data_IF_960851482756
#
_entry.id   IF_960851482756
#
_cell.length_a   1.000
_cell.length_b   1.000
_cell.length_c   1.000
_cell.angle_alpha   90.00
_cell.angle_beta   90.00
_cell.angle_gamma   90.00
#
_symmetry.space_group_name_H-M   'P 1'
#
loop_
_entity.id
_entity.type
_entity.pdbx_description
1 polymer ?
#
# COMPACT_ATOMS: atom_id res chain seq x y z
N UNK A 1 2.45 -14.96 -8.33
CA UNK A 1 1.99 -13.73 -8.35
C UNK A 1 2.45 -12.30 -8.42
N UNK A 2 1.64 -11.34 -9.03
CA UNK A 2 2.26 -9.97 -9.24
C UNK A 2 1.04 -9.11 -8.27
N UNK A 3 1.66 -8.62 -7.07
CA UNK A 3 0.04 -7.87 -6.47
C UNK A 3 0.14 -6.47 -7.12
N UNK A 4 1.14 -5.88 -7.80
CA UNK A 4 0.66 -4.86 -8.78
C UNK A 4 -1.00 -4.76 -9.34
N UNK A 5 -1.40 -5.58 -9.54
CA UNK A 5 -2.55 -5.73 -10.48
C UNK A 5 -3.68 -5.29 -9.30
N UNK A 6 -3.97 -5.85 -8.44
CA UNK A 6 -4.69 -5.36 -7.22
C UNK A 6 -4.89 -3.70 -7.07
N UNK A 7 -4.11 -2.88 -6.86
CA UNK A 7 -4.05 -1.73 -6.88
C UNK A 7 -4.65 -1.05 -8.14
N UNK A 8 -4.27 -1.48 -9.40
CA UNK A 8 -5.60 -0.68 -10.44
C UNK A 8 -6.39 -1.16 -10.95
N UNK A 9 -7.22 -2.48 -10.03
CA UNK A 9 -8.47 -2.45 -10.06
C UNK A 9 -9.35 -1.59 -8.65
N UNK A 10 -8.47 -1.49 -7.80
CA UNK A 10 -9.16 -0.36 -6.91
C UNK A 10 -8.81 0.76 -7.25
N UNK A 11 -7.95 1.55 -8.18
CA UNK A 11 -8.16 2.92 -8.61
C UNK A 11 -9.30 2.77 -10.10
N UNK A 12 -9.27 1.78 -11.07
CA UNK A 12 -10.38 1.36 -11.48
C UNK A 12 -11.75 1.64 -11.28
N UNK A 13 -12.08 1.05 -10.19
CA UNK A 13 -12.98 1.08 -9.37
C UNK A 13 -13.14 2.88 -8.67
N UNK A 14 -12.42 3.38 -8.22
CA UNK A 14 -12.22 4.91 -7.61
C UNK A 14 -13.19 5.68 -8.53
N UNK A 15 -11.99 5.26 -9.92
CA UNK A 15 -12.54 6.57 -11.27
C UNK A 15 -14.02 5.69 -11.69
N UNK A 16 -14.19 4.62 -11.70
CA UNK A 16 -15.97 4.57 -12.17
C UNK A 16 -16.80 4.61 -10.99
N UNK A 17 -16.50 5.12 -9.54
CA UNK A 17 -17.28 5.89 -8.55
C UNK A 17 -17.13 7.50 -8.95
N UNK A 18 -15.92 8.01 -9.88
CA UNK A 18 -15.84 9.32 -9.85
C UNK A 18 -16.79 9.67 -11.13
N UNK A 19 -17.00 9.00 -11.46
CA UNK A 19 -18.04 8.93 -12.82
C UNK A 19 -19.79 9.38 -12.23
N UNK A 20 -20.07 9.26 -11.29
CA UNK A 20 -20.91 8.81 -10.87
C UNK A 20 -22.04 10.63 -10.83
N UNK A 21 -23.02 10.37 -10.99
CA UNK A 21 -23.34 11.94 -11.07
C UNK A 21 -23.46 13.08 -9.95
N UNK A 22 -23.45 11.89 -8.79
CA UNK A 22 -24.17 12.60 -6.97
C UNK A 22 -22.79 12.22 -6.60
N UNK A 23 -21.27 12.13 -7.05
CA UNK A 23 -19.75 12.01 -6.48
C UNK A 23 -19.51 13.02 -6.76
N UNK A 24 -18.39 13.76 -5.26
CA UNK A 24 -17.67 14.40 -5.61
C UNK A 24 -16.14 14.17 -5.77
N UNK A 25 -15.95 13.72 -6.94
CA UNK A 25 -14.77 13.19 -7.77
C UNK A 25 -13.10 13.58 -7.04
N UNK A 26 -13.56 14.77 -6.37
CA UNK A 26 -12.50 15.65 -6.10
C UNK A 26 -12.04 15.07 -4.44
N UNK A 27 -12.85 14.08 -3.96
CA UNK A 27 -13.14 13.65 -2.44
C UNK A 27 -13.54 12.22 -2.27
N UNK A 28 -12.81 11.96 -3.25
CA UNK A 28 -12.50 10.41 -2.72
C UNK A 28 -11.57 9.85 -2.02
N UNK A 29 -11.63 9.02 -1.02
CA UNK A 29 -10.74 8.36 -0.14
C UNK A 29 -10.79 6.98 -0.46
N UNK A 30 -9.18 6.27 0.47
CA UNK A 30 -9.44 4.85 0.14
C UNK A 30 -9.14 4.61 1.18
N UNK A 31 -9.90 3.64 2.35
CA UNK A 31 -9.11 2.55 3.86
C UNK A 31 -8.82 1.80 3.32
N UNK A 32 -7.78 1.40 4.16
CA UNK A 32 -7.71 -0.09 4.36
C UNK A 32 -7.10 -0.56 5.83
N UNK A 33 -7.26 -2.09 6.12
CA UNK A 33 -6.34 -2.52 7.16
C UNK A 33 -5.58 -4.02 7.04
N UNK A 34 -4.65 -3.83 7.43
CA UNK A 34 -3.61 -4.92 7.73
C UNK A 34 -2.91 -5.39 6.08
N UNK A 35 -3.34 -6.04 5.13
CA UNK A 35 -3.64 -6.69 3.48
C UNK A 35 -4.12 -5.55 2.76
N UNK A 36 -5.14 -5.16 3.59
CA UNK A 36 -5.80 -4.04 3.03
C UNK A 36 -4.98 -2.27 3.00
N UNK A 37 -4.50 -2.53 3.99
CA UNK A 37 -3.68 -0.98 4.57
C UNK A 37 -2.07 -1.22 3.30
N UNK A 38 -1.56 -1.98 3.17
CA UNK A 38 -0.53 -2.34 2.01
C UNK A 38 -1.88 -2.15 0.34
N UNK A 39 -2.73 -2.11 0.36
CA UNK A 39 -3.37 -2.11 -0.67
C UNK A 39 -3.88 -0.83 -0.91
N UNK A 40 -3.75 -0.15 0.36
CA UNK A 40 -3.90 1.40 0.42
C UNK A 40 -3.10 2.21 -0.17
N UNK A 41 -1.55 2.04 0.50
CA UNK A 41 -0.19 2.36 0.16
C UNK A 41 0.33 2.51 -1.10
N UNK A 42 0.01 1.20 -1.75
CA UNK A 42 -0.06 0.59 -2.81
C UNK A 42 -0.86 1.59 -3.98
N UNK A 43 -1.98 2.10 -3.45
CA UNK A 43 -3.17 2.69 -4.64
C UNK A 43 -2.94 4.33 -4.35
N UNK A 44 -2.19 3.99 -3.39
CA UNK A 44 -2.02 6.22 -3.01
C UNK A 44 -0.32 5.95 -4.04
N UNK A 45 0.77 5.23 -3.81
CA UNK A 45 1.82 5.51 -4.50
C UNK A 45 1.85 5.22 -6.07
N UNK A 46 0.13 4.57 -6.68
CA UNK A 46 0.13 4.50 -8.00
C UNK A 46 0.51 5.66 -8.69
N UNK A 47 1.20 5.86 -10.10
CA UNK A 47 1.03 6.77 -10.90
C UNK A 47 -0.12 7.63 -11.42
N UNK A 48 -0.83 8.77 -11.01
CA UNK A 48 -1.94 9.03 -11.90
C UNK A 48 -3.35 8.43 -10.67
N UNK A 49 -2.49 8.26 -9.72
CA UNK A 49 -4.17 7.62 -8.29
C UNK A 49 -5.07 8.84 -8.19
N UNK A 50 -6.37 8.37 -8.43
CA UNK A 50 -7.34 9.61 -8.14
C UNK A 50 -7.64 9.73 -6.61
N UNK A 51 -7.24 9.54 -5.72
CA UNK A 51 -7.86 9.54 -4.42
C UNK A 51 -7.09 10.13 -3.64
N UNK A 52 -7.83 11.23 -3.21
CA UNK A 52 -7.40 12.77 -2.21
C UNK A 52 -7.10 12.23 -1.08
N UNK A 53 -7.15 10.92 -0.31
CA UNK A 53 -6.65 10.65 0.89
C UNK A 53 -7.18 9.02 1.05
N UNK A 54 -6.03 9.06 1.60
CA UNK A 54 -5.75 7.17 2.30
C UNK A 54 -6.08 6.98 3.71
N UNK A 55 -5.99 6.30 4.23
CA UNK A 55 -5.85 5.74 5.46
C UNK A 55 -5.80 4.11 5.27
N UNK A 56 -4.32 3.99 5.89
CA UNK A 56 -3.74 2.90 5.84
C UNK A 56 -3.50 2.30 7.52
N UNK A 57 -4.09 1.05 7.97
CA UNK A 57 -4.28 0.54 9.62
C UNK A 57 -3.24 -0.63 9.41
N UNK A 58 -2.16 -0.64 10.17
CA UNK A 58 -1.18 -1.37 10.25
C UNK A 58 -1.05 -2.51 9.12
N UNK A 59 -0.39 -1.46 8.28
CA UNK A 59 0.11 -1.79 6.95
C UNK A 59 1.19 -2.94 6.44
N UNK A 60 1.20 -3.71 5.90
CA UNK A 60 2.55 -4.32 5.49
C UNK A 60 2.88 -3.46 4.86
N UNK A 61 4.35 -2.50 4.87
CA UNK A 61 4.96 -2.11 3.58
C UNK A 61 6.22 -2.75 2.73
N UNK A 62 6.41 -3.78 3.18
CA UNK A 62 7.70 -4.37 2.56
C UNK A 62 7.61 -6.01 2.84
N UNK A 63 7.17 -6.71 1.91
CA UNK A 63 6.64 -8.47 2.19
C UNK A 63 7.94 -9.18 3.02
N UNK A 64 9.15 -8.28 2.70
CA UNK A 64 10.13 -9.11 3.38
C UNK A 64 10.08 -8.77 4.77
N UNK A 65 9.25 -7.79 5.64
CA UNK A 65 9.09 -7.39 7.00
C UNK A 65 7.87 -8.19 7.36
N UNK A 66 7.38 -8.91 6.66
CA UNK A 66 6.32 -9.58 7.48
C UNK A 66 6.96 -11.34 7.07
N UNK A 67 5.71 -11.85 7.98
CA UNK A 67 6.17 -13.22 8.51
C UNK A 67 6.37 -14.91 6.89
N UNK A 68 7.18 -15.19 6.86
CA UNK A 68 7.35 -16.54 5.69
C UNK A 68 6.41 -17.54 5.84
N UNK A 69 6.27 -17.64 6.58
CA UNK A 69 4.81 -18.58 6.38
C UNK A 69 3.60 -18.38 5.61
N UNK A 70 3.16 -17.22 5.53
CA UNK A 70 2.37 -16.21 4.67
C UNK A 70 3.06 -15.93 3.06
N UNK A 71 4.27 -15.55 3.67
CA UNK A 71 4.92 -14.52 2.11
C UNK A 71 5.58 -15.46 1.29
N UNK A 72 6.55 -16.65 1.63
CA UNK A 72 6.74 -17.51 1.05
C UNK A 72 5.99 -18.27 0.27
N UNK A 73 4.63 -18.63 0.84
CA UNK A 73 3.39 -19.67 0.37
C UNK A 73 3.06 -18.85 -1.16
N UNK A 74 2.99 -17.43 -1.27
CA UNK A 74 2.70 -16.29 -2.67
C UNK A 74 3.67 -16.58 -3.41
N UNK A 75 4.77 -15.97 -2.98
CA UNK A 75 6.05 -14.91 -3.67
C UNK A 75 7.13 -15.69 -4.10
N UNK A 76 7.54 -17.37 -2.93
CA UNK A 76 8.98 -17.59 -2.82
C UNK A 76 9.45 -17.07 -1.68
N UNK A 77 11.05 -17.66 -1.62
CA UNK A 77 11.73 -16.71 -0.64
C UNK A 77 12.32 -15.23 -1.52
N UNK A 78 12.65 -14.02 -0.86
CA UNK A 78 13.07 -13.09 -1.22
C UNK A 78 14.62 -13.85 -2.53
N UNK A 79 15.49 -13.88 -2.29
CA UNK A 79 16.29 -14.70 -3.00
C UNK A 79 15.76 -15.32 -4.34
N UNK A 80 15.15 -16.05 -4.33
CA UNK A 80 14.08 -16.95 -5.27
C UNK A 80 13.33 -15.99 -6.51
N UNK A 81 12.55 -14.75 -5.46
CA UNK A 81 11.99 -14.21 -6.65
C UNK A 81 12.43 -12.50 -5.64
N UNK A 82 13.62 -12.17 -6.23
CA UNK A 82 14.16 -10.79 -5.41
C UNK A 82 12.90 -9.28 -6.25
N UNK A 83 12.73 -9.75 -7.72
CA UNK A 83 12.42 -8.92 -8.35
C UNK A 83 11.22 -8.73 -8.13
N UNK A 84 10.45 -9.59 -7.92
CA UNK A 84 8.73 -9.46 -7.08
C UNK A 84 8.89 -9.18 -6.09
N UNK A 85 9.48 -9.28 -5.35
CA UNK A 85 9.73 -8.45 -3.57
C UNK A 85 9.87 -7.25 -3.91
N UNK A 86 10.54 -6.85 -4.55
CA UNK A 86 10.90 -5.41 -5.37
C UNK A 86 9.74 -4.39 -6.13
N UNK A 87 8.95 -4.98 -6.83
CA UNK A 87 7.80 -4.47 -7.02
C UNK A 87 6.85 -4.55 -6.57
N UNK A 88 6.74 -5.06 -5.76
CA UNK A 88 5.49 -5.38 -4.76
C UNK A 88 5.91 -4.34 -3.12
N UNK A 89 6.90 -3.86 -3.27
CA UNK A 89 7.36 -2.99 -2.46
C UNK A 89 6.94 -1.60 -1.89
N UNK A 90 6.25 -1.12 -1.65
CA UNK A 90 5.52 0.27 -1.49
C UNK A 90 6.59 1.71 -1.05
N UNK A 91 8.13 1.18 -0.95
CA UNK A 91 9.32 1.85 -0.19
C UNK A 91 9.27 2.25 -1.27
N UNK A 92 9.87 1.71 -2.41
CA UNK A 92 10.63 2.25 -3.63
C UNK A 92 9.64 3.40 -4.18
N UNK A 93 8.25 3.20 -4.18
CA UNK A 93 7.39 3.84 -4.73
C UNK A 93 6.67 5.42 -3.82
N UNK A 94 7.23 5.82 -2.97
CA UNK A 94 7.07 6.85 -1.96
C UNK A 94 7.33 8.18 -2.75
N UNK A 95 8.39 8.15 -3.58
CA UNK A 95 7.87 9.36 -4.82
C UNK A 95 6.81 9.98 -5.35
N UNK A 96 5.96 8.82 -5.40
CA UNK A 96 5.11 9.03 -6.64
C UNK A 96 3.58 9.75 -5.50
N UNK A 97 3.33 9.30 -3.77
CA UNK A 97 2.29 9.50 -2.94
C UNK A 97 2.49 11.34 -3.46
N UNK A 98 0.59 11.09 -3.40
CA UNK A 98 -0.39 12.01 -3.60
C UNK A 98 -1.40 12.00 -3.00
N UNK A 99 -1.95 13.10 -2.47
CA UNK A 99 -2.76 13.38 -1.73
C UNK A 99 -2.67 12.75 -0.38
N UNK A 100 -3.41 13.04 0.72
CA UNK A 100 -3.24 12.99 1.96
C UNK A 100 -3.32 11.34 2.73
N UNK A 101 -1.97 11.20 3.20
CA UNK A 101 -1.98 9.77 4.05
C UNK A 101 -1.85 9.86 5.19
N UNK A 102 -2.78 9.18 6.13
CA UNK A 102 -2.93 9.00 7.55
C UNK A 102 -2.22 7.04 8.09
N UNK A 103 -1.51 6.79 8.49
CA UNK A 103 -0.88 6.07 8.87
C UNK A 103 -1.20 5.06 10.45
N UNK A 104 -1.51 4.00 10.83
CA UNK A 104 -1.97 4.07 12.10
C UNK A 104 -1.39 2.64 12.66
N UNK A 105 -0.76 2.36 13.16
CA UNK A 105 -0.36 1.28 13.66
C UNK A 105 0.20 1.22 14.83
N UNK A 106 0.27 -0.45 15.84
CA UNK A 106 0.65 -0.32 17.00
C UNK A 106 1.83 -0.63 17.55
N UNK A 107 2.87 -0.08 18.10
CA UNK A 107 3.92 -0.68 18.51
C UNK A 107 4.15 -1.80 19.41
N UNK A 108 2.82 -2.66 19.71
CA UNK A 108 2.88 -3.53 20.30
C UNK A 108 2.12 -4.98 19.40
N UNK A 109 2.40 -4.28 18.10
CA UNK A 109 1.91 -5.40 17.15
C UNK A 109 2.34 -6.52 16.95
N UNK A 110 1.94 -7.78 17.14
CA UNK A 110 2.81 -9.07 17.23
C UNK A 110 2.98 -9.92 15.75
N UNK A 111 2.04 -9.07 14.87
CA UNK A 111 1.27 -9.78 13.50
C UNK A 111 1.89 -8.64 12.26
N UNK A 112 1.81 -7.73 12.41
CA UNK A 112 2.56 -6.80 11.09
C UNK A 112 3.39 -5.78 12.21
N UNK A 113 4.69 -6.40 12.23
CA UNK A 113 5.35 -5.58 13.14
C UNK A 113 5.44 -3.74 12.91
N UNK A 114 5.89 -3.20 13.53
CA UNK A 114 6.05 -1.63 13.65
C UNK A 114 6.95 -1.02 12.93
N UNK A 115 7.88 -2.01 12.23
CA UNK A 115 8.57 -1.61 11.57
C UNK A 115 8.53 -1.17 10.32
N UNK A 116 7.65 -2.18 9.51
CA UNK A 116 6.98 -1.50 8.27
C UNK A 116 6.54 0.10 8.52
N UNK A 117 5.76 0.80 9.32
CA UNK A 117 5.61 1.99 9.51
C UNK A 117 6.82 2.66 9.64
N UNK A 118 7.50 2.52 10.08
CA UNK A 118 8.82 3.26 10.62
C UNK A 118 9.87 3.02 9.28
N UNK A 119 9.94 2.54 8.47
CA UNK A 119 10.74 2.47 7.05
C UNK A 119 10.02 2.83 6.32
N UNK A 120 8.28 2.58 6.22
CA UNK A 120 7.42 4.00 5.16
C UNK A 120 7.85 5.27 5.66
N UNK A 121 7.75 5.56 7.19
CA UNK A 121 7.80 7.06 7.50
C UNK A 121 9.46 7.62 6.92
N UNK A 122 10.43 6.97 7.32
CA UNK A 122 11.36 7.35 7.27
C UNK A 122 11.81 7.45 5.92
N UNK A 123 11.46 6.82 5.11
CA UNK A 123 11.49 6.73 3.65
C UNK A 123 11.20 8.30 2.62
N UNK A 124 9.68 8.50 3.43
CA UNK A 124 8.79 9.27 2.91
C UNK A 124 9.03 10.60 3.71
N UNK A 125 10.00 10.72 4.60
CA UNK A 125 10.28 12.32 5.21
C UNK A 125 11.98 12.53 4.92
N UNK A 126 12.25 11.64 4.28
CA UNK A 126 13.93 11.86 3.65
C UNK A 126 14.04 12.31 1.63
N UNK A 127 13.17 12.69 1.26
CA UNK A 127 12.02 12.30 -0.11
C UNK A 127 12.02 14.21 -0.08
#
# INVERSE_FOLDING_TARGET
MTLPYLSKDQIAAARYVASLPYVDASKIGIFGWSFGGYETLMAMTAPGNPYAAGIAVAPVTDWRLYDSVYTERFMLTPQQNSVGYDASSTLGRIKNLKGNLLIVSGTADDNVHIANTFEFVSEATSQ
#
